data_IF_957963479201
#
_entry.id   IF_957963479201
#
_cell.length_a   1.000
_cell.length_b   1.000
_cell.length_c   1.000
_cell.angle_alpha   90.00
_cell.angle_beta   90.00
_cell.angle_gamma   90.00
#
_symmetry.space_group_name_H-M   'P 1'
#
loop_
_entity.id
_entity.type
_entity.pdbx_description
1 polymer ?
#
# COMPACT_ATOMS: atom_id res chain seq x y z
N UNK A 1 -27.64 49.52 -19.68
CA UNK A 1 -26.13 49.61 -19.97
C UNK A 1 -25.64 47.98 -20.27
N UNK A 2 -24.96 48.24 -21.36
CA UNK A 2 -24.52 47.57 -22.43
C UNK A 2 -22.97 47.37 -21.98
N UNK A 3 -22.58 46.29 -21.10
CA UNK A 3 -20.81 45.82 -20.88
C UNK A 3 -20.69 44.86 -22.40
N UNK A 4 -19.46 45.37 -23.06
CA UNK A 4 -18.85 45.10 -24.17
C UNK A 4 -18.02 44.03 -23.54
N UNK A 5 -17.89 43.04 -23.51
CA UNK A 5 -16.69 41.98 -22.95
C UNK A 5 -15.79 41.94 -24.64
N UNK A 6 -14.32 42.32 -24.02
CA UNK A 6 -12.98 42.76 -24.99
C UNK A 6 -12.61 41.45 -24.90
N UNK A 7 -12.63 40.70 -26.30
CA UNK A 7 -11.90 39.56 -26.53
C UNK A 7 -10.38 39.58 -26.66
N UNK A 8 -9.15 39.72 -25.76
CA UNK A 8 -8.32 39.78 -26.32
C UNK A 8 -7.29 38.64 -27.15
N UNK A 9 -7.29 38.24 -27.99
CA UNK A 9 -6.13 37.19 -28.71
C UNK A 9 -4.95 37.40 -28.56
N UNK A 10 -4.51 36.52 -27.92
CA UNK A 10 -3.15 36.14 -27.44
C UNK A 10 -2.43 35.36 -28.73
N UNK A 11 -1.79 35.87 -30.11
CA UNK A 11 -1.29 34.98 -30.84
C UNK A 11 0.47 34.68 -30.36
N UNK A 12 -0.04 33.40 -30.00
CA UNK A 12 1.42 32.03 -29.88
C UNK A 12 2.12 32.08 -30.59
N UNK A 13 3.12 32.69 -31.07
CA UNK A 13 4.16 33.14 -32.36
C UNK A 13 5.16 31.24 -31.80
N UNK A 14 4.80 30.28 -31.92
CA UNK A 14 5.62 29.18 -32.44
C UNK A 14 6.83 29.55 -33.00
N UNK A 15 7.81 30.05 -32.79
CA UNK A 15 9.38 30.10 -33.11
C UNK A 15 9.71 28.30 -33.45
N UNK A 16 9.94 27.65 -34.54
CA UNK A 16 10.32 26.62 -35.27
C UNK A 16 11.79 26.45 -34.12
N UNK A 17 12.16 25.63 -33.71
CA UNK A 17 13.29 24.89 -33.35
C UNK A 17 13.49 23.55 -34.27
N UNK A 18 14.62 24.14 -35.01
CA UNK A 18 15.36 23.18 -35.97
C UNK A 18 15.98 22.34 -35.12
N UNK A 19 15.43 20.75 -34.77
CA UNK A 19 16.44 19.46 -34.31
C UNK A 19 17.23 19.63 -35.83
N UNK A 20 18.74 19.99 -35.11
CA UNK A 20 19.82 19.19 -36.14
C UNK A 20 20.29 18.07 -35.68
N UNK A 21 19.65 17.34 -36.73
CA UNK A 21 19.78 15.53 -36.13
C UNK A 21 20.88 15.32 -36.55
N UNK A 22 22.02 15.65 -35.61
CA UNK A 22 23.04 15.02 -35.43
C UNK A 22 23.54 13.66 -35.22
N UNK A 23 23.30 12.80 -36.50
CA UNK A 23 23.90 11.66 -36.65
C UNK A 23 25.76 11.30 -36.16
N UNK A 24 25.70 11.77 -34.92
CA UNK A 24 26.71 11.42 -34.66
C UNK A 24 26.99 9.83 -34.39
N UNK A 25 27.52 8.19 -34.82
CA UNK A 25 27.54 6.79 -34.89
C UNK A 25 27.60 6.56 -33.24
N UNK A 26 26.45 5.60 -33.84
CA UNK A 26 26.05 4.48 -32.82
C UNK A 26 27.16 3.79 -32.92
N UNK A 27 28.53 3.53 -31.70
CA UNK A 27 29.31 2.42 -31.38
C UNK A 27 28.26 1.13 -31.74
N UNK A 28 28.82 0.32 -32.19
CA UNK A 28 28.59 -0.99 -32.20
C UNK A 28 28.47 -2.13 -30.88
N UNK A 29 29.30 -1.55 -30.07
CA UNK A 29 29.12 -2.19 -28.84
C UNK A 29 28.59 -1.77 -27.44
N UNK A 30 27.08 -1.15 -27.78
CA UNK A 30 26.93 -1.16 -26.65
C UNK A 30 25.91 -2.29 -26.12
N UNK A 31 26.21 -2.53 -25.20
CA UNK A 31 25.26 -3.98 -24.49
C UNK A 31 24.12 -3.86 -24.52
N UNK A 32 23.16 -4.82 -25.02
CA UNK A 32 21.92 -5.43 -25.23
C UNK A 32 20.82 -4.87 -23.77
N UNK A 33 21.60 -4.55 -22.64
CA UNK A 33 21.00 -4.04 -21.80
C UNK A 33 21.23 -2.61 -21.58
N UNK A 34 21.71 -1.75 -22.11
CA UNK A 34 22.22 -0.39 -21.77
C UNK A 34 20.65 0.29 -21.76
N UNK A 35 19.88 0.01 -22.49
CA UNK A 35 18.40 1.29 -22.10
C UNK A 35 17.86 0.86 -21.76
N UNK A 36 18.13 0.14 -20.33
CA UNK A 36 17.61 -0.42 -19.38
C UNK A 36 17.48 0.36 -18.12
N UNK A 37 18.89 0.90 -18.31
CA UNK A 37 19.80 2.23 -17.13
C UNK A 37 18.65 3.11 -16.75
N UNK A 38 18.13 3.72 -17.60
CA UNK A 38 16.88 4.75 -16.79
C UNK A 38 16.08 4.32 -15.83
N UNK A 39 15.75 3.11 -16.22
CA UNK A 39 14.42 2.24 -15.82
C UNK A 39 14.88 1.91 -14.26
N UNK A 40 16.28 1.33 -13.86
CA UNK A 40 16.89 0.97 -12.67
C UNK A 40 16.68 2.62 -11.63
N UNK A 41 17.17 3.69 -12.55
CA UNK A 41 17.11 4.73 -11.94
C UNK A 41 15.66 5.40 -11.17
N UNK A 42 15.05 5.37 -12.37
CA UNK A 42 13.59 5.74 -11.98
C UNK A 42 12.82 4.60 -10.87
N UNK A 43 13.33 2.99 -10.90
CA UNK A 43 12.85 1.82 -9.56
C UNK A 43 13.32 2.90 -8.35
N UNK A 44 14.51 2.79 -8.56
CA UNK A 44 14.99 3.66 -7.06
C UNK A 44 14.54 4.95 -6.41
N UNK A 45 14.03 5.56 -7.02
CA UNK A 45 13.24 6.23 -6.15
C UNK A 45 12.01 6.33 -5.96
N UNK A 46 11.69 4.64 -6.24
CA UNK A 46 10.35 4.46 -5.39
C UNK A 46 10.47 4.33 -3.94
N UNK A 47 11.01 5.20 -3.44
CA UNK A 47 10.80 4.74 -1.70
C UNK A 47 9.27 5.04 -1.44
N UNK A 48 8.49 3.61 -1.12
CA UNK A 48 7.52 3.60 -0.29
C UNK A 48 7.19 4.75 0.93
N UNK A 49 6.30 5.49 0.21
CA UNK A 49 6.56 6.60 1.81
C UNK A 49 5.96 5.52 3.05
N UNK A 50 7.02 5.90 3.98
CA UNK A 50 7.20 5.14 5.43
C UNK A 50 5.70 5.58 5.96
N UNK A 51 4.97 4.67 6.59
CA UNK A 51 3.35 4.18 6.66
C UNK A 51 3.50 4.54 8.10
N UNK A 52 2.79 5.61 8.62
CA UNK A 52 2.83 5.76 10.23
C UNK A 52 1.89 4.50 10.96
N UNK A 53 2.06 4.22 11.36
CA UNK A 53 2.25 3.03 12.78
C UNK A 53 1.72 3.81 14.15
N UNK A 54 2.18 4.84 14.21
CA UNK A 54 1.84 5.30 15.83
C UNK A 54 0.99 5.12 16.77
N UNK A 55 -0.29 4.84 16.11
CA UNK A 55 -1.79 4.42 16.91
C UNK A 55 -1.54 3.30 16.75
N UNK A 56 -1.05 2.23 16.32
CA UNK A 56 -0.53 0.55 16.84
C UNK A 56 0.16 1.02 17.53
N UNK A 57 0.96 1.65 17.54
CA UNK A 57 2.19 1.32 18.82
C UNK A 57 1.46 1.59 20.44
N UNK A 58 0.26 1.69 20.87
CA UNK A 58 -0.53 2.35 22.13
C UNK A 58 -1.64 1.44 21.97
N UNK A 59 -2.20 0.46 23.24
CA UNK A 59 -2.85 -0.38 23.66
C UNK A 59 -3.19 -1.35 22.59
N UNK A 60 -4.71 -1.63 22.43
CA UNK A 60 -5.07 -2.77 21.67
C UNK A 60 -5.26 -2.99 20.07
N UNK A 61 -5.23 -3.46 19.10
CA UNK A 61 -5.46 -3.77 17.53
C UNK A 61 -5.33 -4.86 17.28
N UNK A 62 -6.54 -4.91 16.10
CA UNK A 62 -6.60 -5.75 14.92
C UNK A 62 -5.98 -5.38 13.72
N UNK A 63 -5.43 -6.24 13.34
CA UNK A 63 -4.39 -6.25 11.95
C UNK A 63 -4.92 -7.23 10.76
N UNK A 64 -5.05 -6.75 9.66
CA UNK A 64 -5.75 -7.50 8.72
C UNK A 64 -4.69 -7.37 7.48
N UNK A 65 -3.95 -8.15 7.41
CA UNK A 65 -3.01 -8.01 6.36
C UNK A 65 -3.41 -8.55 4.72
N UNK A 66 -3.34 -7.50 4.24
CA UNK A 66 -3.90 -7.83 2.61
C UNK A 66 -3.38 -7.75 1.89
N UNK A 67 -3.66 -8.97 0.33
CA UNK A 67 -2.77 -8.35 -0.67
C UNK A 67 -2.59 -7.31 -1.52
N UNK A 68 -1.71 -7.20 -1.91
CA UNK A 68 -1.30 -5.80 -3.21
C UNK A 68 -2.69 -6.06 -4.39
N UNK A 69 -2.92 -6.96 -4.48
CA UNK A 69 -4.13 -7.39 -5.48
C UNK A 69 -5.25 -8.35 -5.66
N UNK A 70 -5.82 -9.31 -6.51
CA UNK A 70 -6.81 -10.09 -5.97
C UNK A 70 -6.85 -11.16 -4.93
N UNK A 71 -7.66 -10.79 -4.06
CA UNK A 71 -7.27 -11.84 -2.66
C UNK A 71 -8.37 -12.31 -2.57
N UNK A 72 -9.45 -13.78 -3.20
CA UNK A 72 -10.98 -14.56 -2.67
C UNK A 72 -11.02 -14.23 -1.55
N UNK A 73 -9.87 -15.04 -0.77
CA UNK A 73 -9.75 -14.98 0.52
C UNK A 73 -9.88 -13.77 1.27
N UNK A 74 -9.57 -12.39 1.22
CA UNK A 74 -9.66 -11.19 1.75
C UNK A 74 -10.93 -11.08 1.87
N UNK A 75 -11.39 -10.82 0.59
CA UNK A 75 -12.96 -10.49 0.27
C UNK A 75 -13.99 -11.09 1.36
N UNK A 76 -13.43 -12.68 0.91
CA UNK A 76 -14.51 -13.15 2.02
C UNK A 76 -14.10 -13.18 2.99
N UNK A 77 -13.21 -13.02 4.13
CA UNK A 77 -13.32 -12.41 5.05
C UNK A 77 -13.51 -10.77 5.51
N UNK A 78 -13.84 -10.00 4.12
CA UNK A 78 -14.31 -9.03 4.60
C UNK A 78 -15.65 -8.94 4.83
N UNK A 79 -16.09 -9.69 3.98
CA UNK A 79 -17.95 -10.26 3.91
C UNK A 79 -18.39 -10.88 4.83
N UNK A 80 -17.64 -11.62 5.44
CA UNK A 80 -17.94 -12.85 6.14
C UNK A 80 -18.08 -12.22 8.12
N UNK A 81 -16.98 -11.22 8.59
CA UNK A 81 -16.67 -11.08 9.83
C UNK A 81 -16.20 -9.60 9.79
N UNK A 82 -15.64 -8.74 8.76
CA UNK A 82 -14.81 -7.15 9.00
C UNK A 82 -15.86 -6.60 8.70
N UNK A 83 -17.03 -6.48 7.61
CA UNK A 83 -18.30 -5.91 8.03
C UNK A 83 -18.86 -5.62 8.64
N UNK A 84 -19.25 -6.76 9.74
CA UNK A 84 -20.60 -6.96 10.34
C UNK A 84 -19.61 -6.84 11.77
N UNK A 85 -18.31 -6.29 11.77
CA UNK A 85 -17.67 -6.44 13.22
C UNK A 85 -17.79 -4.93 13.64
N UNK A 86 -18.52 -5.09 15.23
CA UNK A 86 -18.50 -4.28 15.89
C UNK A 86 -17.81 -4.25 17.35
N UNK A 87 -16.90 -4.43 17.26
CA UNK A 87 -16.19 -4.61 18.58
C UNK A 87 -15.12 -3.25 19.02
N UNK A 88 -15.12 -3.15 20.20
CA UNK A 88 -14.52 -2.10 21.27
C UNK A 88 -12.68 -1.81 20.11
N UNK A 89 -12.19 -2.95 19.65
CA UNK A 89 -10.77 -3.06 19.54
C UNK A 89 -10.99 -2.44 17.73
N UNK A 90 -10.29 -1.44 17.27
CA UNK A 90 -9.79 -1.18 16.46
C UNK A 90 -9.49 -2.38 15.09
N UNK A 91 -10.36 -2.57 14.38
CA UNK A 91 -9.64 -3.66 13.47
C UNK A 91 -9.60 -2.57 12.31
N UNK A 92 -7.93 -3.04 11.64
CA UNK A 92 -7.43 -2.09 10.39
C UNK A 92 -7.02 -3.05 8.96
N UNK A 93 -7.43 -2.95 8.50
CA UNK A 93 -6.20 -3.48 7.38
C UNK A 93 -5.09 -2.77 6.44
N UNK A 94 -4.04 -3.32 6.44
CA UNK A 94 -2.37 -3.29 5.92
C UNK A 94 -2.22 -3.86 5.01
N UNK A 95 -1.02 -3.58 4.73
CA UNK A 95 -0.28 -4.63 3.48
C UNK A 95 1.35 -4.93 4.42
N UNK A 96 1.75 -6.00 4.04
CA UNK A 96 2.79 -6.53 4.76
C UNK A 96 3.98 -5.45 4.64
N UNK A 97 4.09 -4.77 4.05
CA UNK A 97 5.26 -3.85 3.95
C UNK A 97 4.97 -2.52 4.71
N UNK A 98 4.14 -2.33 4.92
CA UNK A 98 3.25 -1.36 5.62
C UNK A 98 3.99 -1.97 7.21
N UNK A 99 4.25 -2.88 8.03
CA UNK A 99 4.18 -3.31 9.17
C UNK A 99 5.40 -3.86 9.87
N UNK A 100 6.57 -3.24 9.03
CA UNK A 100 7.50 -3.27 9.46
C UNK A 100 8.34 -2.92 10.69
N UNK A 101 8.03 -1.92 11.05
CA UNK A 101 8.16 -1.35 12.53
C UNK A 101 7.28 -1.94 13.74
N UNK A 102 6.50 -2.72 13.40
CA UNK A 102 6.02 -3.38 14.56
C UNK A 102 6.57 -4.64 14.73
N UNK A 103 6.61 -5.63 15.82
CA UNK A 103 7.11 -6.42 16.52
C UNK A 103 6.40 -7.77 15.90
N UNK A 104 6.27 -8.40 14.77
CA UNK A 104 5.34 -9.27 14.14
C UNK A 104 6.01 -10.74 14.11
N UNK A 105 5.81 -12.06 14.50
CA UNK A 105 6.17 -13.09 14.47
C UNK A 105 5.69 -14.18 13.64
N UNK A 106 4.28 -13.53 13.38
CA UNK A 106 3.48 -14.49 12.23
C UNK A 106 4.26 -13.71 11.08
N UNK A 107 3.97 -15.16 10.39
CA UNK A 107 4.88 -15.02 8.74
C UNK A 107 3.63 -14.03 7.82
N UNK A 108 3.92 -12.69 7.30
CA UNK A 108 3.25 -12.19 6.79
C UNK A 108 2.98 -12.41 5.06
N UNK A 109 3.45 -13.42 4.37
CA UNK A 109 3.38 -13.50 2.96
C UNK A 109 2.19 -14.78 2.51
N UNK A 110 0.96 -14.67 3.45
CA UNK A 110 0.19 -15.50 3.42
C UNK A 110 -0.74 -14.23 3.12
N UNK A 111 -2.30 -14.11 2.84
CA UNK A 111 -3.11 -13.67 2.91
C UNK A 111 -4.51 -14.30 2.63
N UNK A 112 -5.70 -13.55 3.76
CA UNK A 112 -5.81 -13.03 4.70
C UNK A 112 -4.63 -13.30 5.71
N UNK A 113 -3.86 -12.30 6.39
CA UNK A 113 -3.14 -12.69 7.65
C UNK A 113 -3.91 -12.13 9.10
N UNK A 114 -4.92 -12.42 10.29
CA UNK A 114 -4.96 -11.56 11.43
C UNK A 114 -4.51 -11.85 12.04
N UNK A 115 -3.68 -10.44 12.74
CA UNK A 115 -2.71 -10.18 13.57
C UNK A 115 -3.35 -9.59 15.33
N UNK A 116 -3.40 -10.20 16.11
CA UNK A 116 -3.72 -8.83 17.54
C UNK A 116 -2.51 -8.61 18.08
N UNK A 117 -2.51 -7.56 17.85
CA UNK A 117 -1.50 -6.54 18.50
C UNK A 117 -1.62 -5.84 19.93
N UNK A 118 -0.91 -5.82 20.69
CA UNK A 118 -0.91 -4.86 22.04
C UNK A 118 0.30 -4.06 22.18
N UNK A 119 0.11 -2.67 21.93
CA UNK A 119 1.38 -1.98 21.94
C UNK A 119 2.55 -1.92 20.87
N UNK A 120 1.97 -2.59 20.11
CA UNK A 120 3.32 -2.72 19.00
C UNK A 120 4.08 -3.51 18.64
N UNK A 121 3.30 -4.88 19.71
CA UNK A 121 4.09 -5.98 19.34
C UNK A 121 2.73 -7.42 19.30
N UNK A 122 3.13 -8.33 18.66
CA UNK A 122 2.27 -9.14 18.01
C UNK A 122 1.99 -10.33 19.60
N UNK A 123 0.50 -10.43 20.12
CA UNK A 123 0.54 -11.49 21.01
C UNK A 123 0.25 -12.95 20.49
N UNK A 124 -1.01 -13.06 19.41
CA UNK A 124 -0.59 -14.13 18.34
C UNK A 124 -1.58 -13.46 17.04
N UNK A 125 -1.53 -14.01 16.30
CA UNK A 125 -1.67 -14.43 14.89
C UNK A 125 -2.39 -15.67 14.14
N UNK A 126 -2.88 -15.51 13.03
CA UNK A 126 -3.46 -16.46 12.37
C UNK A 126 -3.31 -16.36 10.88
N UNK A 127 -2.76 -17.48 10.00
CA UNK A 127 -2.30 -16.74 8.79
C UNK A 127 -3.51 -17.68 7.35
N UNK A 128 -4.17 -17.37 6.85
CA UNK A 128 -4.81 -17.45 6.01
C UNK A 128 -6.74 -16.78 6.65
N UNK A 129 -7.24 -17.33 5.97
CA UNK A 129 -8.98 -17.04 6.62
C UNK A 129 -9.25 -17.86 7.53
N UNK A 130 -10.45 -16.81 8.50
CA UNK A 130 -10.63 -17.20 9.71
C UNK A 130 -12.50 -16.50 9.53
N UNK A 131 -13.16 -18.15 10.27
CA UNK A 131 -14.35 -17.71 10.05
C UNK A 131 -14.57 -16.93 10.99
N UNK A 132 -15.96 -16.62 10.95
CA UNK A 132 -16.63 -15.76 12.25
C UNK A 132 -16.22 -16.32 13.63
N UNK A 133 -16.71 -17.93 13.63
CA UNK A 133 -16.74 -18.21 15.03
C UNK A 133 -15.20 -18.07 15.46
N UNK A 134 -14.57 -18.03 14.64
CA UNK A 134 -12.87 -18.56 15.19
C UNK A 134 -12.55 -17.28 15.38
N UNK A 135 -12.96 -15.83 14.84
CA UNK A 135 -12.53 -14.65 14.80
C UNK A 135 -12.91 -14.61 16.32
N UNK A 136 -14.53 -14.52 16.68
CA UNK A 136 -15.04 -13.80 17.83
C UNK A 136 -14.49 -14.51 18.88
N UNK A 137 -13.92 -16.07 18.64
CA UNK A 137 -13.45 -16.70 19.91
C UNK A 137 -11.89 -16.51 20.41
N UNK A 138 -11.03 -15.61 19.29
CA UNK A 138 -10.14 -14.98 18.87
C UNK A 138 -10.09 -13.95 20.03
N UNK A 139 -10.66 -13.00 19.59
CA UNK A 139 -11.36 -11.27 19.77
C UNK A 139 -11.36 -11.65 21.51
N UNK A 140 -12.21 -12.80 21.73
CA UNK A 140 -12.82 -12.81 23.43
C UNK A 140 -12.14 -13.26 24.18
N UNK A 141 -11.23 -14.31 23.82
CA UNK A 141 -9.22 -13.98 24.72
C UNK A 141 -8.51 -13.18 24.50
N UNK A 142 -8.13 -12.65 22.95
CA UNK A 142 -7.26 -11.42 23.57
C UNK A 142 -8.44 -10.24 24.02
N UNK A 143 -9.26 -10.10 24.44
CA UNK A 143 -10.24 -9.39 25.43
C UNK A 143 -9.64 -9.09 26.32
N UNK A 144 -9.75 -10.61 27.14
CA UNK A 144 -9.05 -10.92 28.64
C UNK A 144 -7.93 -10.81 28.83
N UNK A 145 -6.95 -10.85 28.00
CA UNK A 145 -5.38 -10.71 28.28
C UNK A 145 -5.55 -8.86 28.81
N UNK A 146 -4.34 -8.90 29.57
CA UNK A 146 -4.19 -7.56 30.68
C UNK A 146 -2.76 -7.70 30.31
#
# INVERSE_FOLDING_TARGET
MKTKIVISIVAILFAGVAFSEDKKGVSDHQPWWAPFYPIKLALQSFVEPSFDNSSLLKGKHIVVIVADGYCPYCEKFEQDVASEYKGTIPLINRKASQLNDLKIKTPKWGTPTIIFIQDGTEVFGHQGYMTPKEFYKAHGIFLSLH
#
